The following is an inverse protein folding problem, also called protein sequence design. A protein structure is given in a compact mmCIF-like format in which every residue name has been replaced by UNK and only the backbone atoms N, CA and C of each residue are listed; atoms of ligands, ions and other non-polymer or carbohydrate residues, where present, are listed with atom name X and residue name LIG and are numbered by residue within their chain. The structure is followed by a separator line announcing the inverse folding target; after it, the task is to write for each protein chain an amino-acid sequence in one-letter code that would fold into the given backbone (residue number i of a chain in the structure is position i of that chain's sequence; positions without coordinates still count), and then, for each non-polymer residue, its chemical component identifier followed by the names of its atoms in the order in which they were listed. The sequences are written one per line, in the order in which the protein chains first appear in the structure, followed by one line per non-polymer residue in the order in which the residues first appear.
data_IF_302482586469
#
_entry.id   IF_302482586469
#
_cell.length_a   1.000
_cell.length_b   1.000
_cell.length_c   1.000
_cell.angle_alpha   90.00
_cell.angle_beta   90.00
_cell.angle_gamma   90.00
#
_symmetry.space_group_name_H-M   'P 1'
#
loop_
_entity.id
_entity.type
_entity.pdbx_description
1 polymer ?
#
# COMPACT_ATOMS: atom_id res chain seq x y z
N UNK A 1 26.22 -12.58 54.89
CA UNK A 1 26.57 -11.45 53.98
C UNK A 1 25.78 -12.35 52.45
N UNK A 2 24.50 -11.72 52.26
CA UNK A 2 23.55 -11.96 51.28
C UNK A 2 23.81 -11.54 49.86
N UNK A 3 24.03 -12.38 49.29
CA UNK A 3 24.28 -12.43 47.62
C UNK A 3 22.96 -12.33 46.65
N UNK A 4 22.70 -11.09 46.14
CA UNK A 4 21.33 -11.07 45.72
C UNK A 4 21.84 -11.26 43.82
N UNK A 5 21.28 -12.48 43.56
CA UNK A 5 21.76 -12.58 42.11
C UNK A 5 20.47 -11.79 41.35
N UNK A 6 21.22 -11.15 40.73
CA UNK A 6 20.08 -10.12 39.81
C UNK A 6 19.84 -10.71 38.86
N UNK A 7 18.98 -12.38 38.42
CA UNK A 7 18.43 -12.45 36.95
C UNK A 7 17.92 -11.40 36.39
N UNK A 8 18.83 -10.68 35.42
CA UNK A 8 17.86 -10.20 34.51
C UNK A 8 17.84 -10.88 33.54
N UNK A 9 16.22 -10.79 33.59
CA UNK A 9 15.78 -11.65 32.32
C UNK A 9 16.06 -10.85 30.87
N UNK A 10 16.91 -11.64 29.96
CA UNK A 10 17.11 -10.82 28.48
C UNK A 10 16.66 -11.57 27.44
N UNK A 11 15.01 -11.06 27.93
CA UNK A 11 13.82 -11.42 27.15
C UNK A 11 13.27 -9.83 26.62
N UNK A 12 13.99 -9.34 27.03
CA UNK A 12 13.20 -7.81 26.49
C UNK A 12 13.75 -6.83 25.23
N UNK A 13 14.92 -7.29 24.58
CA UNK A 13 15.17 -6.90 23.25
C UNK A 13 15.22 -7.79 21.69
N UNK A 14 13.92 -8.14 21.60
CA UNK A 14 13.38 -7.98 20.78
C UNK A 14 12.07 -7.36 20.48
N UNK A 15 12.63 -5.95 20.34
CA UNK A 15 11.89 -4.68 20.46
C UNK A 15 10.64 -5.09 19.16
N UNK A 16 9.56 -5.05 19.31
CA UNK A 16 8.57 -4.61 18.56
C UNK A 16 9.15 -4.10 16.91
N UNK A 17 9.63 -4.39 15.80
CA UNK A 17 10.01 -3.90 14.70
C UNK A 17 9.02 -4.43 13.60
N UNK A 18 7.53 -4.15 14.31
CA UNK A 18 6.98 -4.32 12.72
C UNK A 18 6.00 -2.96 12.63
N UNK A 19 6.84 -2.09 12.10
CA UNK A 19 6.78 -1.10 11.11
C UNK A 19 6.30 -1.92 9.89
N UNK A 20 5.20 -1.51 9.77
CA UNK A 20 4.30 -1.51 8.69
C UNK A 20 5.47 -1.49 7.32
N UNK A 21 5.71 -2.82 6.76
CA UNK A 21 6.99 -2.52 5.32
C UNK A 21 6.31 -1.63 3.97
N UNK A 22 4.60 -1.94 4.12
CA UNK A 22 4.16 -1.51 3.30
C UNK A 22 4.28 0.58 3.20
N UNK A 23 4.09 0.84 4.25
CA UNK A 23 4.21 2.37 4.76
C UNK A 23 5.59 2.99 3.84
N UNK A 24 5.03 4.51 3.75
CA UNK A 24 6.05 5.28 2.68
C UNK A 24 5.25 5.76 1.20
N UNK A 25 6.53 6.22 0.25
CA UNK A 25 6.14 6.57 -0.87
C UNK A 25 6.50 5.63 -1.51
N UNK A 26 5.42 5.32 -2.51
CA UNK A 26 5.17 4.33 -3.76
C UNK A 26 5.09 5.11 -5.39
N UNK A 27 5.90 5.13 -6.19
CA UNK A 27 6.07 5.44 -7.23
C UNK A 27 5.31 4.33 -8.20
N UNK A 28 4.22 4.96 -9.17
CA UNK A 28 3.58 4.25 -9.73
C UNK A 28 3.99 4.28 -10.97
N UNK A 29 4.76 2.96 -11.53
CA UNK A 29 5.08 2.95 -12.85
C UNK A 29 4.36 1.89 -13.85
N UNK A 30 3.35 1.61 -13.32
CA UNK A 30 2.94 1.01 -14.90
C UNK A 30 1.46 0.99 -13.67
N UNK A 31 0.30 0.65 -14.58
CA UNK A 31 -1.28 0.20 -14.17
C UNK A 31 -1.92 -0.72 -15.67
N UNK A 32 -2.58 -1.98 -14.41
CA UNK A 32 -3.52 -2.61 -16.03
C UNK A 32 -4.84 -2.35 -15.39
N UNK A 33 -5.46 -2.76 -16.02
CA UNK A 33 -6.99 -2.63 -16.05
C UNK A 33 -7.65 -4.51 -16.08
N UNK A 34 -8.38 -5.13 -15.53
CA UNK A 34 -8.93 -6.12 -15.39
C UNK A 34 -10.02 -6.08 -16.72
N UNK A 35 -9.81 -6.20 -17.60
CA UNK A 35 -11.22 -6.11 -18.43
C UNK A 35 -12.32 -7.25 -18.61
N UNK A 36 -13.32 -6.46 -17.50
CA UNK A 36 -14.41 -6.52 -18.26
C UNK A 36 -15.43 -6.41 -19.39
N UNK A 37 -15.63 -7.91 -19.93
CA UNK A 37 -16.40 -8.05 -21.01
C UNK A 37 -17.55 -7.16 -20.81
N UNK A 38 -17.70 -6.60 -22.34
CA UNK A 38 -19.13 -6.39 -22.99
C UNK A 38 -19.97 -5.70 -22.42
N UNK A 39 -19.91 -4.09 -22.59
CA UNK A 39 -21.23 -3.58 -23.29
C UNK A 39 -22.31 -3.15 -21.95
N UNK A 40 -21.51 -1.82 -21.95
CA UNK A 40 -22.58 -1.24 -20.54
C UNK A 40 -22.16 0.10 -19.97
N UNK A 41 -22.69 1.41 -20.85
CA UNK A 41 -22.13 2.46 -20.88
C UNK A 41 -22.65 3.09 -19.25
N UNK A 42 -21.39 4.03 -18.60
CA UNK A 42 -21.50 4.93 -17.48
C UNK A 42 -20.95 3.78 -16.48
N UNK A 43 -19.45 3.50 -16.82
CA UNK A 43 -18.71 3.50 -15.77
C UNK A 43 -17.68 4.54 -15.78
N UNK A 44 -18.47 5.61 -15.14
CA UNK A 44 -17.33 6.35 -14.70
C UNK A 44 -16.46 6.34 -13.71
N UNK A 45 -15.38 6.13 -13.45
CA UNK A 45 -14.45 7.41 -13.64
C UNK A 45 -12.56 6.75 -14.31
N UNK A 46 -12.57 7.56 -14.95
CA UNK A 46 -11.22 7.82 -15.62
C UNK A 46 -10.08 7.64 -14.52
N UNK A 47 -8.90 6.23 -14.51
CA UNK A 47 -7.67 6.70 -14.24
C UNK A 47 -6.73 5.67 -14.98
N UNK A 48 -6.94 5.66 -16.19
CA UNK A 48 -5.57 4.79 -16.71
C UNK A 48 -5.49 5.26 -18.27
N UNK A 49 -6.47 5.89 -19.25
CA UNK A 49 -6.28 6.63 -20.42
C UNK A 49 -7.02 7.78 -21.04
N UNK A 50 -6.51 8.84 -19.94
CA UNK A 50 -7.22 10.16 -20.17
C UNK A 50 -5.46 10.92 -20.62
N UNK A 51 -5.06 11.65 -21.47
CA UNK A 51 -4.28 11.80 -22.34
C UNK A 51 -3.20 12.89 -20.77
N UNK A 52 -4.09 12.62 -19.46
CA UNK A 52 -3.57 13.35 -18.56
C UNK A 52 -2.99 12.61 -17.78
N UNK A 53 -2.12 11.05 -18.06
CA UNK A 53 -0.76 10.71 -17.16
C UNK A 53 0.03 10.90 -18.27
N UNK A 54 1.30 11.71 -18.53
CA UNK A 54 2.58 12.49 -18.67
C UNK A 54 3.29 12.75 -17.73
N UNK A 55 2.63 12.21 -16.24
CA UNK A 55 3.44 12.59 -15.13
C UNK A 55 3.51 11.42 -14.12
N UNK A 56 5.19 11.25 -12.79
CA UNK A 56 5.05 10.65 -12.45
C UNK A 56 4.12 10.80 -11.03
N UNK A 57 3.28 9.72 -10.93
CA UNK A 57 2.08 9.40 -9.50
C UNK A 57 2.73 8.73 -9.08
N UNK A 58 2.48 9.16 -7.30
CA UNK A 58 3.30 8.69 -6.44
C UNK A 58 1.57 8.14 -5.27
N UNK A 59 1.76 6.74 -4.84
CA UNK A 59 0.79 6.15 -4.06
C UNK A 59 1.64 6.24 -2.65
N UNK A 60 1.01 6.94 -1.38
CA UNK A 60 1.77 7.21 -0.32
C UNK A 60 0.63 6.68 0.86
N UNK A 61 1.30 5.55 1.06
CA UNK A 61 1.27 4.55 2.59
C UNK A 61 1.37 5.05 4.12
N UNK A 62 0.38 5.45 4.57
CA UNK A 62 0.30 5.81 5.81
C UNK A 62 -0.50 4.82 7.23
N UNK A 63 -0.36 5.10 8.04
CA UNK A 63 -0.59 4.61 9.39
C UNK A 63 -1.99 3.84 8.84
N UNK A 64 -3.16 4.62 8.46
CA UNK A 64 -4.48 4.59 8.57
C UNK A 64 -5.29 5.51 7.58
N UNK A 65 -4.24 5.26 6.46
CA UNK A 65 -4.67 6.06 4.99
C UNK A 65 -3.85 6.12 3.78
N UNK A 66 -4.41 6.16 2.36
CA UNK A 66 -4.18 6.12 1.07
C UNK A 66 -3.97 7.24 1.06
N UNK A 67 -3.00 8.03 0.37
CA UNK A 67 -3.12 8.97 -0.82
C UNK A 67 -2.19 8.89 -1.96
N UNK A 68 -3.04 9.60 -3.00
CA UNK A 68 -2.56 9.63 -4.52
C UNK A 68 -2.32 10.89 -4.84
N UNK A 69 -0.82 11.28 -5.14
CA UNK A 69 -0.22 12.55 -5.71
C UNK A 69 0.15 12.44 -7.54
N UNK A 70 -0.04 13.59 -7.81
CA UNK A 70 0.42 13.04 -9.54
C UNK A 70 1.66 14.75 -9.32
N UNK A 71 3.21 14.24 -9.65
CA UNK A 71 4.00 15.71 -9.31
C UNK A 71 3.81 16.45 -7.64
N UNK A 72 2.83 16.61 -7.06
CA UNK A 72 2.83 16.99 -5.55
C UNK A 72 1.37 17.49 -5.49
N UNK A 73 0.54 17.52 -6.28
CA UNK A 73 -0.78 18.01 -5.93
C UNK A 73 -1.55 16.55 -5.49
N UNK A 74 -2.43 16.54 -4.49
CA UNK A 74 -3.02 15.46 -3.95
C UNK A 74 -4.28 15.50 -4.89
N UNK A 75 -4.23 14.29 -5.49
CA UNK A 75 -5.86 13.97 -6.26
C UNK A 75 -6.42 13.01 -5.53
N UNK A 76 -6.04 12.06 -4.93
CA UNK A 76 -7.34 11.23 -3.65
C UNK A 76 -6.74 11.27 -2.25
N UNK A 77 -7.64 10.55 -1.38
CA UNK A 77 -7.82 10.64 -0.16
C UNK A 77 -8.67 9.64 0.39
N UNK A 78 -8.49 8.41 0.64
CA UNK A 78 -9.56 7.34 1.55
C UNK A 78 -8.51 6.64 2.43
N UNK A 79 -9.63 6.50 3.32
CA UNK A 79 -8.97 5.47 4.55
C UNK A 79 -8.49 4.39 4.66
N UNK A 80 -7.18 4.29 5.08
CA UNK A 80 -7.02 2.72 4.84
C UNK A 80 -6.98 1.82 6.00
N UNK A 81 -7.45 0.60 6.35
CA UNK A 81 -7.01 -0.37 7.20
C UNK A 81 -6.90 -1.64 6.72
N UNK A 82 -5.25 -2.16 7.48
CA UNK A 82 -4.57 -3.53 7.37
C UNK A 82 -5.80 -4.65 8.09
N UNK A 83 -6.38 -5.12 7.31
CA UNK A 83 -7.45 -6.56 7.51
C UNK A 83 -6.41 -7.57 7.74
N UNK A 84 -5.36 -8.01 7.28
CA UNK A 84 -4.54 -8.73 8.01
C UNK A 84 -3.36 -9.18 6.89
N UNK A 85 -2.08 -9.61 7.50
CA UNK A 85 -0.52 -9.83 6.88
C UNK A 85 -0.12 -11.20 6.55
N UNK A 86 -0.17 -11.65 5.79
CA UNK A 86 0.52 -13.06 5.17
C UNK A 86 1.92 -12.90 4.21
N UNK A 87 2.99 -13.36 4.80
CA UNK A 87 4.20 -13.64 4.30
C UNK A 87 4.53 -12.43 3.05
N UNK A 88 4.54 -11.02 3.14
CA UNK A 88 4.37 -9.99 2.22
C UNK A 88 3.17 -9.58 1.50
N UNK A 89 2.48 -10.06 1.67
CA UNK A 89 0.82 -9.75 1.24
C UNK A 89 0.51 -9.08 2.71
N UNK A 90 -0.55 -8.33 2.08
CA UNK A 90 -1.31 -7.30 2.90
C UNK A 90 -2.73 -7.05 2.45
N UNK A 91 -3.91 -7.47 3.22
CA UNK A 91 -5.27 -7.66 3.06
C UNK A 91 -5.38 -6.20 3.66
N UNK A 92 -5.98 -5.20 2.39
CA UNK A 92 -6.75 -3.45 2.82
C UNK A 92 -7.95 -3.73 2.90
N UNK A 93 -8.43 -2.57 3.69
CA UNK A 93 -10.17 -1.76 3.34
C UNK A 93 -9.77 -0.70 2.97
N UNK A 94 -9.49 0.39 1.29
CA UNK A 94 -9.43 1.23 1.02
C UNK A 94 -10.48 1.87 1.07
N UNK A 95 -11.08 2.35 1.75
CA UNK A 95 -12.49 3.08 1.83
C UNK A 95 -13.45 2.59 1.76
N UNK A 96 -14.97 1.83 1.52
CA UNK A 96 -15.32 0.82 1.26
C UNK A 96 -15.13 -0.10 0.22
N UNK A 97 -13.86 -0.16 0.04
CA UNK A 97 -13.33 -1.47 -1.28
C UNK A 97 -12.52 -2.02 -0.38
N UNK A 98 -12.44 -3.34 -0.84
CA UNK A 98 -11.37 -4.14 -0.58
C UNK A 98 -10.27 -4.52 -1.34
N UNK A 99 -8.84 -3.99 -1.11
CA UNK A 99 -7.51 -3.87 -1.85
C UNK A 99 -6.80 -4.86 -1.20
N UNK A 100 -5.57 -5.10 -2.39
CA UNK A 100 -4.22 -6.27 -1.25
C UNK A 100 -3.02 -5.21 -1.70
N UNK A 101 -2.07 -5.26 -0.80
CA UNK A 101 -0.79 -4.87 -1.68
C UNK A 101 0.36 -5.68 -1.39
N UNK A 102 0.98 -6.46 -2.46
CA UNK A 102 1.69 -7.17 -2.12
C UNK A 102 3.46 -6.87 -2.10
N UNK A 103 4.53 -7.01 -1.25
CA UNK A 103 5.61 -6.75 -1.34
C UNK A 103 6.51 -7.66 -2.58
N UNK A 104 6.88 -7.31 -3.57
CA UNK A 104 7.58 -8.48 -4.47
C UNK A 104 9.26 -8.87 -3.83
N UNK A 105 9.44 -7.43 -3.59
CA UNK A 105 10.86 -7.23 -3.00
C UNK A 105 10.46 -6.10 -2.60
N UNK A 106 12.28 -5.22 -1.40
CA UNK A 106 11.92 -4.15 -0.32
C UNK A 106 11.46 -3.14 -1.03
N UNK A 107 12.10 -2.86 -2.10
CA UNK A 107 11.76 -1.52 -3.29
C UNK A 107 10.75 -2.19 -4.23
N UNK A 108 10.16 -3.46 -4.39
CA UNK A 108 9.13 -3.59 -6.01
C UNK A 108 7.92 -4.06 -4.92
N UNK A 109 6.25 -3.62 -5.23
CA UNK A 109 5.25 -4.22 -5.22
C UNK A 109 4.15 -3.93 -6.05
N UNK A 110 3.07 -4.85 -5.50
CA UNK A 110 1.96 -4.55 -6.33
C UNK A 110 0.62 -4.15 -5.38
N UNK A 111 -0.19 -3.37 -6.12
CA UNK A 111 -1.48 -3.06 -5.34
C UNK A 111 -2.28 -3.18 -6.15
N UNK A 112 -3.48 -3.87 -5.63
CA UNK A 112 -4.64 -4.19 -6.18
C UNK A 112 -6.17 -3.59 -5.85
N UNK A 113 -6.48 -3.04 -6.06
CA UNK A 113 -8.01 -1.94 -5.80
C UNK A 113 -8.74 -2.32 -7.01
N UNK A 114 -10.23 -2.77 -6.07
CA UNK A 114 -11.28 -3.02 -7.32
C UNK A 114 -10.43 -3.68 -8.68
N UNK A 115 -10.83 -3.02 -9.55
CA UNK A 115 -10.31 -4.02 -11.16
C UNK A 115 -8.62 -3.34 -11.39
N UNK A 116 -8.08 -3.05 -10.67
CA UNK A 116 -7.01 -1.66 -11.45
C UNK A 116 -5.62 -2.75 -10.45
N UNK A 117 -4.73 -3.16 -11.12
CA UNK A 117 -3.30 -3.30 -10.42
C UNK A 117 -2.75 -2.39 -10.85
N UNK A 118 -1.63 -1.51 -9.78
CA UNK A 118 -0.97 -1.22 -9.44
C UNK A 118 0.38 -1.24 -9.39
N UNK A 119 1.54 -1.25 -10.49
CA UNK A 119 2.86 -1.97 -10.21
C UNK A 119 3.62 -0.36 -9.83
N UNK A 120 4.75 -0.75 -8.42
CA UNK A 120 4.92 0.25 -7.65
C UNK A 120 6.62 0.18 -6.90
N UNK A 121 7.12 1.12 -7.46
CA UNK A 121 8.87 0.97 -6.84
C UNK A 121 8.75 2.08 -5.63
N UNK A 122 9.38 1.80 -4.69
CA UNK A 122 10.03 2.71 -3.66
C UNK A 122 10.64 3.97 -4.20
N UNK A 123 10.17 4.91 -3.35
CA UNK A 123 11.51 6.25 -3.57
C UNK A 123 12.43 6.08 -3.02
#
# INVERSE_FOLDING_TARGET
MKYFIIIVPLFLLLSCDSDNEIIGEWQIIDVQLDEMDTIGLAGFVFVALSEQFPRPTVLRLDADSVYMFADNEKIISESCHIISKENRFYQLKVGEEDASFKLEHKERAVFFVKNMTYFLERF
#
